data_IF_019853759856
#
_entry.id   IF_019853759856
#
_cell.length_a   1.000
_cell.length_b   1.000
_cell.length_c   1.000
_cell.angle_alpha   90.00
_cell.angle_beta   90.00
_cell.angle_gamma   90.00
#
_symmetry.space_group_name_H-M   'P 1'
#
loop_
_entity.id
_entity.type
_entity.pdbx_description
1 polymer ?
#
# COMPACT_ATOMS: atom_id res chain seq x y z
N UNK A 1 17.87 49.99 48.01
CA UNK A 1 16.92 48.69 48.16
C UNK A 1 16.19 48.36 46.69
N UNK A 2 17.05 48.60 45.81
CA UNK A 2 16.10 48.24 44.29
C UNK A 2 17.11 46.99 43.63
N UNK A 3 17.58 46.01 44.15
CA UNK A 3 18.25 45.23 43.97
C UNK A 3 17.86 43.86 43.35
N UNK A 4 16.47 43.36 44.42
CA UNK A 4 15.94 42.14 44.95
C UNK A 4 14.54 42.11 44.16
N UNK A 5 13.92 43.49 43.22
CA UNK A 5 12.85 42.75 43.00
C UNK A 5 12.67 42.87 41.39
N UNK A 6 14.47 42.87 40.65
CA UNK A 6 14.72 42.47 39.30
C UNK A 6 15.11 40.84 39.25
N UNK A 7 15.52 40.18 40.06
CA UNK A 7 15.99 39.31 39.99
C UNK A 7 15.08 38.10 40.10
N UNK A 8 13.64 38.19 40.74
CA UNK A 8 12.94 37.49 41.08
C UNK A 8 11.94 38.13 39.96
N UNK A 9 11.69 38.54 38.92
CA UNK A 9 11.10 38.24 37.61
C UNK A 9 11.66 37.89 36.73
N UNK A 10 12.78 37.85 36.51
CA UNK A 10 13.62 36.76 36.15
C UNK A 10 14.40 35.65 35.66
N UNK A 11 13.61 35.16 37.02
CA UNK A 11 13.42 33.32 37.48
C UNK A 11 12.40 32.98 36.76
N UNK A 12 10.90 34.04 37.30
CA UNK A 12 9.71 33.57 36.52
C UNK A 12 9.39 33.50 34.65
N UNK A 13 10.47 34.44 34.50
CA UNK A 13 10.61 34.35 32.74
C UNK A 13 11.66 33.00 32.09
N UNK A 14 12.39 33.04 32.79
CA UNK A 14 13.23 31.45 33.10
C UNK A 14 12.49 29.74 32.85
N UNK A 15 11.69 30.11 33.58
CA UNK A 15 10.88 29.10 34.27
C UNK A 15 8.99 28.90 33.24
N UNK A 16 9.09 30.54 32.72
CA UNK A 16 8.20 30.22 31.52
C UNK A 16 8.65 29.69 29.83
N UNK A 17 9.95 29.42 30.35
CA UNK A 17 10.84 29.37 28.95
C UNK A 17 11.11 28.06 29.10
N UNK A 18 10.71 27.23 29.08
CA UNK A 18 10.98 25.69 29.25
C UNK A 18 9.71 24.94 29.07
N UNK A 19 8.43 25.56 28.80
CA UNK A 19 7.61 24.70 28.33
C UNK A 19 6.75 24.93 26.85
N UNK A 20 7.59 25.26 26.25
CA UNK A 20 6.86 25.22 24.48
C UNK A 20 8.49 24.93 23.36
N UNK A 21 8.91 24.03 24.09
CA UNK A 21 9.85 22.76 23.36
C UNK A 21 9.78 21.86 23.58
N UNK A 22 8.56 20.97 22.92
CA UNK A 22 7.91 19.86 22.98
C UNK A 22 7.14 19.81 21.62
N UNK A 23 7.24 20.68 20.88
CA UNK A 23 6.28 19.81 19.85
C UNK A 23 7.02 18.67 19.32
N UNK A 24 6.90 17.30 19.65
CA UNK A 24 7.17 16.24 19.33
C UNK A 24 7.05 16.20 17.68
N UNK A 25 8.60 16.38 17.25
CA UNK A 25 8.88 16.39 15.95
C UNK A 25 8.23 14.96 15.55
N UNK A 26 7.05 14.84 14.69
CA UNK A 26 6.68 13.52 14.51
C UNK A 26 7.54 13.00 13.53
N UNK A 27 8.14 12.16 12.95
CA UNK A 27 8.85 11.85 12.82
C UNK A 27 8.29 11.62 10.66
N UNK A 28 8.48 12.70 10.56
CA UNK A 28 8.14 12.89 8.69
C UNK A 28 9.20 11.54 8.21
N UNK A 29 8.80 10.91 7.11
CA UNK A 29 9.23 10.11 6.98
C UNK A 29 10.17 9.95 5.85
N UNK A 30 11.57 9.97 6.70
CA UNK A 30 13.08 10.11 5.84
C UNK A 30 12.64 9.32 4.66
N UNK A 31 12.63 8.28 4.17
CA UNK A 31 12.55 7.99 2.76
C UNK A 31 11.42 8.13 2.00
N UNK A 32 11.61 7.83 0.55
CA UNK A 32 10.85 8.38 -0.84
C UNK A 32 9.69 7.78 -0.79
N UNK A 33 9.41 6.49 0.12
CA UNK A 33 8.18 5.71 0.67
C UNK A 33 8.04 5.75 1.46
N UNK A 34 6.89 5.65 2.24
CA UNK A 34 6.11 5.44 3.33
C UNK A 34 6.53 3.84 4.18
N UNK A 35 6.12 3.04 3.26
CA UNK A 35 6.18 1.67 3.36
C UNK A 35 7.78 1.30 3.83
N UNK A 36 8.60 1.79 3.36
CA UNK A 36 10.14 1.49 3.88
C UNK A 36 10.24 1.93 5.42
N UNK A 37 9.67 3.33 5.25
CA UNK A 37 9.79 3.49 6.74
C UNK A 37 9.11 3.02 8.07
N UNK A 38 8.01 2.10 7.46
CA UNK A 38 7.70 0.78 8.17
C UNK A 38 8.10 -0.23 8.27
N UNK A 39 8.85 -0.57 7.03
CA UNK A 39 9.95 -2.15 6.81
C UNK A 39 11.29 -1.81 7.65
N UNK A 40 11.47 -0.89 7.74
CA UNK A 40 12.57 -0.26 8.50
C UNK A 40 12.75 -0.86 10.30
N UNK A 41 11.46 -0.98 10.37
CA UNK A 41 10.91 -0.85 12.42
C UNK A 41 10.15 -2.45 12.06
N UNK A 42 9.52 -2.62 10.96
CA UNK A 42 8.78 -3.94 11.22
C UNK A 42 9.34 -5.12 10.11
N UNK A 43 9.37 -6.04 10.06
CA UNK A 43 9.61 -7.08 9.28
C UNK A 43 8.21 -8.28 8.75
N UNK A 44 7.23 -7.77 9.26
CA UNK A 44 6.15 -8.51 8.95
C UNK A 44 4.73 -7.34 9.02
N UNK A 45 3.91 -7.44 7.78
CA UNK A 45 2.59 -6.31 7.82
C UNK A 45 1.20 -7.02 8.07
N UNK A 46 1.30 -6.62 9.73
CA UNK A 46 0.33 -6.67 10.26
C UNK A 46 -0.72 -5.00 10.65
N UNK A 47 -2.02 -5.64 9.86
CA UNK A 47 -3.11 -4.25 9.93
C UNK A 47 -2.57 -3.29 11.18
N UNK A 48 -2.93 -4.40 12.23
CA UNK A 48 -3.16 -3.16 13.81
C UNK A 48 -1.65 -2.45 13.84
N UNK A 49 -0.57 -2.67 13.11
CA UNK A 49 0.76 -2.36 13.57
C UNK A 49 1.19 -0.81 12.75
N UNK A 50 0.28 -1.10 11.43
CA UNK A 50 0.11 -0.52 10.11
C UNK A 50 -0.39 1.21 10.67
N UNK A 51 -1.70 0.61 10.86
CA UNK A 51 -2.63 1.48 11.47
C UNK A 51 -2.17 2.64 12.55
N UNK A 52 -1.41 1.98 13.59
CA UNK A 52 -0.91 2.91 14.29
C UNK A 52 0.51 3.83 14.28
N UNK A 53 1.63 2.61 13.27
CA UNK A 53 2.14 3.31 12.63
C UNK A 53 1.61 4.71 11.91
N UNK A 54 0.75 4.47 11.22
CA UNK A 54 0.29 5.88 10.53
C UNK A 54 -0.32 6.92 10.83
N UNK A 55 -1.14 6.14 12.42
CA UNK A 55 -1.67 7.37 13.31
C UNK A 55 -0.56 8.92 13.77
N UNK A 56 0.62 7.82 13.91
CA UNK A 56 1.76 8.68 14.86
C UNK A 56 2.82 9.23 13.46
N UNK A 57 2.73 8.72 12.67
CA UNK A 57 3.60 9.61 10.92
C UNK A 57 3.29 10.39 10.32
N UNK A 58 1.99 10.19 10.27
CA UNK A 58 0.69 11.47 9.52
C UNK A 58 -0.04 12.08 10.97
N UNK A 59 0.75 13.56 11.68
CA UNK A 59 0.20 14.30 12.72
C UNK A 59 -1.19 14.66 12.22
N UNK A 60 -1.89 14.54 12.91
CA UNK A 60 -3.54 14.32 12.28
C UNK A 60 -4.13 15.57 12.85
N UNK A 61 -3.91 16.11 11.99
CA UNK A 61 -3.91 17.82 12.11
C UNK A 61 -3.17 18.63 10.62
N UNK A 62 -4.13 19.15 9.99
CA UNK A 62 -3.63 20.06 8.51
C UNK A 62 -3.02 21.14 9.07
N UNK A 63 -1.34 20.97 8.63
CA UNK A 63 -0.74 22.58 9.12
C UNK A 63 -1.62 23.90 7.82
N UNK A 64 -2.29 23.29 6.96
CA UNK A 64 -2.58 23.63 6.00
C UNK A 64 -4.55 23.78 6.04
N UNK A 65 -4.93 23.80 6.92
CA UNK A 65 -6.52 23.85 7.46
C UNK A 65 -7.28 23.31 6.05
N UNK A 66 -6.79 22.46 5.22
CA UNK A 66 -7.26 21.54 4.57
C UNK A 66 -7.61 19.81 4.52
N UNK A 67 -8.79 19.90 4.02
CA UNK A 67 -9.90 18.50 4.04
C UNK A 67 -9.72 18.25 2.77
N UNK A 68 -9.36 16.81 2.15
CA UNK A 68 -9.81 16.36 1.22
C UNK A 68 -10.64 15.01 1.64
N UNK A 69 -12.29 15.16 0.88
CA UNK A 69 -13.07 14.44 1.30
C UNK A 69 -13.36 13.39 0.12
N UNK A 70 -13.46 11.99 0.47
CA UNK A 70 -13.48 11.31 -0.76
C UNK A 70 -15.14 11.12 -1.07
N UNK A 71 -15.27 11.47 -1.94
CA UNK A 71 -16.76 11.31 -2.61
C UNK A 71 -17.44 9.68 -2.68
N UNK A 72 -16.52 9.18 -3.95
CA UNK A 72 -16.98 7.74 -4.34
C UNK A 72 -15.75 6.97 -4.30
N UNK A 73 -15.24 5.75 -3.94
CA UNK A 73 -14.62 4.59 -3.93
C UNK A 73 -14.87 3.81 -4.41
N UNK A 74 -14.77 2.93 -5.85
CA UNK A 74 -15.33 2.14 -6.74
C UNK A 74 -13.73 1.19 -7.12
N UNK A 75 -14.02 0.01 -6.53
CA UNK A 75 -12.79 -1.21 -6.88
C UNK A 75 -14.08 -2.42 -7.66
N UNK A 76 -12.61 -2.83 -8.69
CA UNK A 76 -13.09 -4.22 -9.47
C UNK A 76 -12.06 -4.85 -9.76
N UNK A 77 -12.24 -6.21 -9.77
CA UNK A 77 -11.41 -7.26 -10.16
C UNK A 77 -11.46 -7.60 -12.11
N UNK A 78 -10.40 -7.45 -12.77
CA UNK A 78 -10.37 -7.32 -14.54
C UNK A 78 -9.25 -8.29 -14.26
N UNK A 79 -9.99 -9.29 -15.44
CA UNK A 79 -9.15 -10.53 -15.94
C UNK A 79 -9.97 -11.62 -14.81
N UNK A 80 -9.12 -12.84 -15.58
CA UNK A 80 -9.60 -14.31 -15.27
C UNK A 80 -8.16 -14.84 -14.60
N UNK A 81 -8.19 -16.16 -14.12
CA UNK A 81 -7.34 -16.99 -13.31
C UNK A 81 -6.39 -16.39 -12.63
N UNK A 82 -4.91 -16.49 -12.55
CA UNK A 82 -3.72 -16.42 -11.45
C UNK A 82 -3.20 -15.19 -11.30
N UNK A 83 -3.67 -14.54 -12.50
CA UNK A 83 -2.94 -12.67 -13.18
C UNK A 83 -3.91 -12.03 -12.83
N UNK A 84 -4.61 -11.43 -12.30
CA UNK A 84 -5.58 -9.91 -12.54
C UNK A 84 -4.97 -8.60 -12.23
N UNK A 85 -5.86 -7.92 -12.68
CA UNK A 85 -5.63 -6.04 -12.23
C UNK A 85 -6.79 -6.29 -11.25
N UNK A 86 -6.46 -4.90 -10.25
CA UNK A 86 -7.61 -4.83 -9.49
C UNK A 86 -7.75 -2.58 -10.14
N UNK A 87 -8.37 -2.63 -10.42
CA UNK A 87 -8.87 -1.26 -10.96
C UNK A 87 -9.55 -0.55 -9.85
N UNK A 88 -8.77 0.14 -9.36
CA UNK A 88 -9.41 1.49 -8.40
C UNK A 88 -10.00 2.90 -9.48
N UNK A 89 -11.15 3.23 -8.81
CA UNK A 89 -11.96 4.14 -9.65
C UNK A 89 -11.93 5.29 -7.87
N UNK A 90 -11.38 6.69 -7.82
CA UNK A 90 -11.42 7.43 -6.47
C UNK A 90 -12.12 8.69 -7.27
N UNK A 91 -12.76 9.15 -6.56
CA UNK A 91 -13.83 10.41 -7.02
C UNK A 91 -13.67 11.14 -5.97
N UNK A 92 -13.59 12.58 -5.88
CA UNK A 92 -13.12 13.47 -5.15
C UNK A 92 -14.51 14.31 -4.85
N UNK A 93 -14.63 14.85 -3.08
CA UNK A 93 -15.48 15.82 -3.35
C UNK A 93 -15.07 17.39 -3.71
N UNK A 94 -16.21 17.89 -4.82
CA UNK A 94 -15.56 19.31 -4.68
C UNK A 94 -16.14 20.34 -3.71
N UNK A 95 -14.41 20.92 -3.50
CA UNK A 95 -14.96 21.86 -1.99
C UNK A 95 -13.55 22.97 -1.94
N UNK A 96 -13.72 23.75 -2.35
CA UNK A 96 -13.20 25.33 -2.50
C UNK A 96 -11.48 25.27 -1.50
N UNK A 97 -10.74 25.16 -1.85
CA UNK A 97 -8.87 24.83 -1.15
C UNK A 97 -9.26 26.38 -1.03
N UNK A 98 -8.82 26.53 0.09
CA UNK A 98 -8.32 27.68 0.74
C UNK A 98 -6.66 27.52 1.39
N UNK A 99 -6.10 26.77 0.46
CA UNK A 99 -4.52 26.58 1.05
C UNK A 99 -3.89 27.55 0.19
N UNK A 100 -3.20 28.71 0.01
CA UNK A 100 -2.43 29.32 -0.45
C UNK A 100 -1.44 28.73 -0.79
N UNK A 101 -0.97 27.84 0.02
CA UNK A 101 0.57 27.17 0.36
C UNK A 101 0.59 25.64 -1.01
N UNK A 102 -0.13 25.74 -1.81
CA UNK A 102 0.09 24.81 -2.84
C UNK A 102 0.59 25.38 -3.86
N UNK A 103 2.01 25.63 -3.67
CA UNK A 103 2.69 26.31 -4.89
C UNK A 103 3.86 25.13 -5.22
N UNK A 104 3.82 24.22 -5.71
CA UNK A 104 3.20 23.91 -6.95
C UNK A 104 3.30 22.49 -7.68
N UNK A 105 3.88 21.28 -6.21
CA UNK A 105 3.61 20.06 -6.99
C UNK A 105 3.02 19.40 -5.77
N UNK A 106 2.09 18.47 -6.10
CA UNK A 106 1.74 17.58 -5.47
C UNK A 106 1.94 16.06 -5.77
N UNK A 107 1.66 14.65 -4.82
CA UNK A 107 1.55 14.06 -5.02
C UNK A 107 0.69 13.18 -4.39
N UNK A 108 -0.25 12.32 -5.23
CA UNK A 108 -0.97 11.61 -4.43
C UNK A 108 -0.43 10.01 -4.15
N UNK A 109 -0.72 9.48 -3.18
CA UNK A 109 0.39 8.48 -2.97
C UNK A 109 -0.56 7.30 -2.52
N UNK A 110 -1.11 5.94 -2.97
CA UNK A 110 -1.76 4.92 -2.74
C UNK A 110 -1.42 3.66 -2.38
N UNK A 111 -1.66 3.38 -0.87
CA UNK A 111 -1.12 2.12 0.00
C UNK A 111 -1.70 0.84 -0.29
N UNK A 112 -1.65 0.26 -1.17
CA UNK A 112 -2.50 -1.18 -1.34
C UNK A 112 -1.95 -2.30 -0.12
N UNK A 113 -2.72 -2.59 0.43
CA UNK A 113 -2.56 -3.33 1.94
C UNK A 113 -2.55 -4.84 1.24
N UNK A 114 -2.21 -5.53 0.49
CA UNK A 114 -2.38 -7.06 0.12
C UNK A 114 -2.57 -8.61 0.68
N UNK A 115 -4.00 -8.74 0.29
CA UNK A 115 -3.86 -9.72 1.35
C UNK A 115 -2.90 -10.82 1.27
N UNK A 116 -2.97 -11.90 2.15
CA UNK A 116 -2.08 -13.47 2.02
C UNK A 116 -2.39 -14.08 1.12
N UNK A 117 -1.19 -14.40 0.26
CA UNK A 117 -1.91 -15.22 -1.27
C UNK A 117 -1.86 -14.59 -2.12
N UNK A 118 -1.69 -13.22 -2.21
CA UNK A 118 -1.20 -12.32 -3.80
C UNK A 118 0.16 -11.19 -3.55
N UNK A 119 0.32 -11.09 -4.77
CA UNK A 119 1.78 -10.20 -4.51
C UNK A 119 1.73 -9.47 -5.92
N UNK A 120 2.29 -8.38 -5.94
CA UNK A 120 2.48 -7.26 -7.30
C UNK A 120 4.06 -7.72 -7.78
N UNK A 121 4.27 -8.00 -9.12
CA UNK A 121 5.76 -8.14 -9.59
C UNK A 121 5.97 -6.97 -10.08
N UNK A 122 7.48 -6.36 -9.11
CA UNK A 122 8.12 -5.43 -9.39
C UNK A 122 8.43 -4.79 -10.64
N UNK A 123 8.90 -6.26 -11.59
CA UNK A 123 9.18 -6.03 -13.05
C UNK A 123 7.76 -5.68 -14.09
N UNK A 124 6.67 -6.04 -13.61
CA UNK A 124 5.79 -5.45 -14.00
C UNK A 124 5.30 -4.58 -13.64
N UNK A 125 5.38 -3.92 -12.40
CA UNK A 125 4.92 -2.37 -12.17
C UNK A 125 6.08 -1.07 -12.47
N UNK A 126 7.79 -1.62 -12.35
CA UNK A 126 8.04 -0.34 -12.95
C UNK A 126 7.91 -0.70 -14.59
N UNK A 127 7.04 -1.63 -15.52
CA UNK A 127 6.68 -0.70 -17.04
C UNK A 127 5.43 0.18 -16.85
N UNK A 128 4.69 0.29 -15.50
CA UNK A 128 3.61 1.06 -15.51
C UNK A 128 4.57 2.43 -15.35
N UNK A 129 6.04 2.74 -14.51
CA UNK A 129 6.62 4.04 -14.65
C UNK A 129 7.13 4.35 -15.16
N UNK A 130 7.53 3.59 -16.44
CA UNK A 130 8.00 4.23 -17.69
C UNK A 130 7.35 4.42 -18.63
N UNK A 131 6.17 3.77 -18.76
CA UNK A 131 5.21 4.32 -19.32
C UNK A 131 4.37 6.06 -18.92
N UNK A 132 4.62 6.16 -17.99
CA UNK A 132 4.34 7.71 -16.66
C UNK A 132 3.26 7.05 -16.89
N UNK A 133 2.43 6.15 -16.24
CA UNK A 133 1.19 5.94 -15.79
C UNK A 133 1.50 6.04 -14.20
N UNK A 134 2.58 5.72 -13.57
CA UNK A 134 2.71 6.11 -12.45
C UNK A 134 4.43 6.84 -12.41
N UNK A 135 4.30 7.97 -10.74
CA UNK A 135 5.32 8.65 -11.23
C UNK A 135 6.52 7.49 -10.31
N UNK A 136 5.86 7.08 -9.38
CA UNK A 136 7.16 6.36 -9.04
C UNK A 136 6.43 4.96 -8.27
N UNK A 137 6.32 3.99 -8.15
CA UNK A 137 5.96 2.66 -7.46
C UNK A 137 7.32 1.75 -6.49
N UNK A 138 6.75 1.01 -5.56
CA UNK A 138 7.30 0.22 -4.92
C UNK A 138 6.57 -1.12 -4.45
N UNK A 139 7.18 -2.58 -4.50
CA UNK A 139 6.71 -3.30 -3.26
C UNK A 139 7.25 -3.64 -2.58
N UNK A 140 7.08 -3.71 -1.22
CA UNK A 140 7.21 -4.03 0.16
C UNK A 140 6.63 -5.17 0.69
N UNK A 141 7.68 -6.05 1.39
CA UNK A 141 7.47 -7.44 2.10
C UNK A 141 7.64 -8.75 1.27
N UNK A 142 6.85 -9.52 1.27
CA UNK A 142 7.18 -10.68 0.66
C UNK A 142 6.78 -10.69 -1.17
N UNK A 143 8.04 -10.85 -1.65
CA UNK A 143 8.10 -10.61 -2.92
C UNK A 143 8.82 -12.28 -3.64
N UNK A 144 8.69 -13.19 -3.12
CA UNK A 144 9.24 -14.70 -3.30
C UNK A 144 8.07 -15.15 -4.45
N UNK A 145 7.99 -15.03 -5.71
CA UNK A 145 7.53 -15.64 -6.32
C UNK A 145 6.53 -17.04 -6.47
N UNK A 146 7.71 -17.76 -5.86
CA UNK A 146 8.06 -19.33 -5.65
C UNK A 146 7.35 -19.56 -4.45
N UNK A 147 7.14 -19.07 -3.62
CA UNK A 147 6.69 -19.41 -1.71
C UNK A 147 4.94 -19.50 -2.40
N UNK A 148 4.72 -20.54 -1.96
CA UNK A 148 3.02 -21.08 -1.80
C UNK A 148 2.36 -19.94 -0.79
N UNK A 149 0.71 -20.03 -0.87
CA UNK A 149 0.16 -18.69 0.08
C UNK A 149 0.41 -18.77 1.82
N UNK A 150 0.81 -20.23 2.13
CA UNK A 150 0.38 -20.43 3.38
C UNK A 150 1.70 -20.62 3.95
N UNK A 151 3.50 -20.27 2.98
CA UNK A 151 4.66 -19.88 3.25
C UNK A 151 4.69 -18.24 3.14
N UNK A 152 3.98 -17.83 2.58
CA UNK A 152 4.18 -16.06 2.14
C UNK A 152 3.85 -15.34 3.12
N UNK A 153 4.76 -14.17 3.58
CA UNK A 153 4.05 -13.22 4.27
C UNK A 153 3.18 -12.14 3.11
N UNK A 154 2.31 -10.92 4.25
CA UNK A 154 1.92 -10.33 3.64
C UNK A 154 2.63 -9.36 2.58
N UNK A 155 2.33 -8.93 1.50
CA UNK A 155 3.02 -7.94 0.92
C UNK A 155 2.23 -6.40 1.08
N UNK A 156 2.69 -5.04 0.46
CA UNK A 156 1.81 -4.36 0.07
C UNK A 156 2.66 -3.21 -0.46
N UNK A 157 2.14 -2.16 -1.64
CA UNK A 157 2.49 -1.65 -2.60
C UNK A 157 1.95 -0.27 -2.38
N UNK A 158 3.40 0.34 -2.45
CA UNK A 158 2.74 1.94 -2.59
C UNK A 158 2.90 2.49 -4.22
N UNK A 159 2.59 3.73 -3.97
CA UNK A 159 2.15 4.01 -5.75
C UNK A 159 1.83 5.72 -5.59
N UNK A 160 2.73 5.99 -6.40
CA UNK A 160 2.93 7.29 -6.29
C UNK A 160 2.10 8.40 -7.88
N UNK A 161 1.40 9.37 -7.46
CA UNK A 161 0.93 9.87 -8.78
C UNK A 161 1.04 11.07 -8.65
N UNK A 162 1.67 11.93 -9.93
CA UNK A 162 2.13 13.07 -9.58
C UNK A 162 0.64 13.95 -10.17
N UNK A 163 -0.46 15.09 -9.06
CA UNK A 163 -1.44 15.33 -9.57
C UNK A 163 -1.27 16.83 -9.23
N UNK A 164 -1.21 17.45 -10.48
CA UNK A 164 -1.91 19.16 -10.65
C UNK A 164 -2.55 19.53 -9.74
N UNK A 165 -1.61 20.68 -8.78
CA UNK A 165 -2.58 21.17 -7.51
C UNK A 165 -4.13 21.50 -8.20
N UNK A 166 -4.37 22.29 -9.14
CA UNK A 166 -5.48 22.22 -9.54
C UNK A 166 -6.61 21.26 -10.10
N UNK A 167 -6.10 19.90 -9.91
CA UNK A 167 -7.23 18.67 -10.10
C UNK A 167 -7.47 18.72 -8.65
N UNK A 168 -7.55 19.52 -7.82
CA UNK A 168 -7.65 19.44 -6.04
C UNK A 168 -9.35 20.32 -6.22
N UNK A 169 -8.95 21.65 -7.21
CA UNK A 169 -9.65 22.36 -7.47
C UNK A 169 -10.99 22.28 -8.37
N UNK A 170 -11.17 21.37 -9.57
CA UNK A 170 -11.66 20.27 -10.18
C UNK A 170 -12.35 18.97 -10.22
N UNK A 171 -13.56 18.32 -10.29
CA UNK A 171 -13.86 17.11 -10.21
C UNK A 171 -13.29 16.28 -11.26
N UNK A 172 -11.67 15.62 -10.96
CA UNK A 172 -11.08 14.92 -11.77
C UNK A 172 -11.32 13.59 -11.12
N UNK A 173 -11.87 12.68 -11.47
CA UNK A 173 -11.44 11.06 -11.27
C UNK A 173 -10.20 10.34 -11.70
N UNK A 174 -9.58 10.15 -10.64
CA UNK A 174 -8.36 9.19 -10.39
C UNK A 174 -8.72 7.79 -10.88
N UNK A 175 -8.26 7.26 -11.81
CA UNK A 175 -8.64 5.40 -12.13
C UNK A 175 -7.35 4.66 -12.63
N UNK A 176 -6.54 4.04 -11.75
CA UNK A 176 -5.46 3.18 -12.21
C UNK A 176 -6.03 1.75 -11.86
N UNK A 177 -5.24 1.21 -12.36
CA UNK A 177 -4.99 -0.57 -12.82
C UNK A 177 -3.69 -1.14 -11.92
N UNK A 178 -3.67 -1.78 -10.49
CA UNK A 178 -2.80 -2.13 -10.46
C UNK A 178 -2.77 -3.99 -10.78
N UNK A 179 -1.74 -4.58 -11.49
CA UNK A 179 -1.51 -6.11 -11.99
C UNK A 179 -1.54 -6.45 -10.68
N UNK A 180 -2.00 -7.47 -10.22
CA UNK A 180 -1.84 -8.78 -9.38
C UNK A 180 -1.46 -10.15 -9.72
N UNK A 181 -0.83 -10.88 -8.67
CA UNK A 181 -0.38 -12.21 -8.84
C UNK A 181 -1.26 -12.79 -7.81
N UNK A 182 -1.84 -14.47 -8.17
CA UNK A 182 -2.42 -15.04 -6.98
C UNK A 182 -1.17 -16.38 -7.03
N UNK A 183 -0.58 -16.52 -5.31
CA UNK A 183 0.26 -17.63 -5.68
C UNK A 183 -0.77 -19.11 -5.00
N UNK A 184 -0.43 -19.80 -5.15
CA UNK A 184 -0.23 -21.34 -4.53
C UNK A 184 -1.21 -21.41 -3.63
N UNK A 185 -2.65 -21.78 -3.73
CA UNK A 185 -3.55 -21.78 -2.36
C UNK A 185 -3.49 -23.31 -2.07
N UNK A 186 -3.93 -23.03 -0.84
CA UNK A 186 -4.02 -24.72 -0.31
C UNK A 186 -5.49 -25.16 -0.85
N UNK A 187 -4.97 -26.81 -0.74
CA UNK A 187 -6.50 -27.64 -1.47
C UNK A 187 -7.73 -26.85 -0.70
N UNK A 188 -8.76 -26.85 -1.11
CA UNK A 188 -9.97 -26.92 -0.63
C UNK A 188 -11.05 -27.62 -1.47
N UNK A 189 -12.23 -28.10 -0.64
CA UNK A 189 -13.04 -28.88 -0.92
C UNK A 189 -14.14 -28.47 -2.05
N UNK A 190 -13.96 -26.55 -2.03
CA UNK A 190 -14.36 -25.75 -3.41
C UNK A 190 -14.02 -26.21 -4.30
N UNK A 191 -12.63 -26.48 -4.41
CA UNK A 191 -11.34 -26.15 -5.73
C UNK A 191 -11.19 -24.82 -5.50
N UNK A 192 -11.47 -23.81 -4.81
CA UNK A 192 -11.40 -22.67 -4.77
C UNK A 192 -10.90 -21.76 -3.54
N UNK A 193 -9.76 -20.88 -3.46
CA UNK A 193 -9.52 -20.72 -2.31
C UNK A 193 -10.23 -18.90 -2.69
N UNK A 194 -11.22 -18.28 -1.55
CA UNK A 194 -11.12 -16.73 -1.46
C UNK A 194 -10.20 -15.64 -0.77
N UNK A 195 -9.88 -14.71 -1.49
CA UNK A 195 -8.89 -13.72 -0.89
C UNK A 195 -10.04 -12.39 -0.90
N UNK A 196 -10.09 -11.93 -0.06
CA UNK A 196 -10.44 -10.34 0.02
C UNK A 196 -9.27 -9.03 -0.34
N UNK A 197 -10.08 -8.27 -1.25
CA UNK A 197 -9.21 -7.45 -0.45
C UNK A 197 -9.93 -5.64 0.38
N UNK A 198 -9.07 -5.38 1.22
CA UNK A 198 -9.03 -4.52 1.57
C UNK A 198 -9.24 -3.52 0.93
N UNK A 199 -9.89 -1.76 1.77
CA UNK A 199 -9.86 -0.23 0.94
C UNK A 199 -8.32 0.46 0.90
N UNK A 200 -7.71 0.52 -0.39
CA UNK A 200 -6.46 1.23 0.07
C UNK A 200 -6.52 2.27 1.08
N UNK A 201 -5.28 2.75 1.73
CA UNK A 201 -4.66 3.97 2.23
C UNK A 201 -4.01 4.74 1.06
N UNK A 202 -5.06 6.43 1.69
CA UNK A 202 -4.90 7.57 0.44
C UNK A 202 -4.30 8.40 1.09
N UNK A 203 -3.09 8.80 0.51
CA UNK A 203 -2.37 10.38 0.94
C UNK A 203 -2.28 11.46 -0.31
N UNK A 204 -2.64 12.61 0.50
CA UNK A 204 -1.77 13.34 -0.31
C UNK A 204 -0.08 14.13 0.56
N UNK A 205 0.78 14.27 -0.39
CA UNK A 205 1.99 15.09 -0.17
C UNK A 205 1.79 15.86 -1.67
N UNK A 206 2.51 17.31 -0.21
CA UNK A 206 2.82 18.69 -1.11
C UNK A 206 3.93 19.44 -0.74
N UNK A 207 4.62 19.75 -1.27
CA UNK A 207 5.44 20.51 -1.23
C UNK A 207 4.93 21.94 -0.94
N UNK A 208 6.06 23.28 -0.24
CA UNK A 208 5.86 24.28 -0.15
C UNK A 208 7.52 25.17 -0.86
N UNK A 209 7.19 26.16 -1.49
CA UNK A 209 8.40 27.07 -1.61
C UNK A 209 8.90 28.50 -0.83
N UNK A 210 10.22 28.03 -0.58
CA UNK A 210 11.29 28.85 0.35
C UNK A 210 11.73 28.82 1.80
N UNK A 211 11.62 27.42 2.06
CA UNK A 211 12.60 27.44 3.32
C UNK A 211 13.13 26.26 2.67
N UNK A 212 14.45 26.56 3.23
CA UNK A 212 15.89 25.01 3.44
C UNK A 212 14.95 23.98 4.21
N UNK A 213 13.89 23.83 4.78
CA UNK A 213 13.41 22.35 5.29
C UNK A 213 12.29 21.82 3.99
N UNK A 214 12.49 20.81 3.72
CA UNK A 214 11.51 20.50 2.86
C UNK A 214 9.91 20.16 3.76
N UNK A 215 9.52 21.08 4.20
CA UNK A 215 8.28 20.79 4.73
C UNK A 215 7.12 20.24 3.99
N UNK A 216 6.98 18.82 3.98
CA UNK A 216 5.93 18.34 3.70
C UNK A 216 4.19 18.16 4.03
N UNK A 217 3.39 18.51 3.58
CA UNK A 217 2.05 18.10 4.56
C UNK A 217 1.55 17.02 3.88
N UNK A 218 1.44 16.11 4.86
CA UNK A 218 0.61 14.95 4.41
C UNK A 218 -1.01 14.86 5.28
N UNK A 219 -1.72 14.31 4.08
CA UNK A 219 -3.13 14.42 4.00
C UNK A 219 -3.69 13.00 4.51
N UNK A 220 -4.09 12.55 5.62
CA UNK A 220 -5.24 11.28 4.69
C UNK A 220 -5.93 11.38 4.49
N UNK A 221 -6.57 10.85 3.18
CA UNK A 221 -8.18 11.19 3.22
C UNK A 221 -9.01 10.21 3.73
N UNK A 222 -9.71 11.03 4.76
CA UNK A 222 -10.96 10.43 5.48
C UNK A 222 -12.19 9.35 4.64
N UNK A 223 -12.22 8.50 4.76
CA UNK A 223 -13.52 7.78 3.79
C UNK A 223 -14.76 8.09 4.52
N UNK A 224 -14.92 8.39 5.89
CA UNK A 224 -16.06 8.44 6.69
C UNK A 224 -17.72 8.86 6.04
N UNK A 225 -17.68 9.59 4.87
CA UNK A 225 -18.56 10.38 4.01
C UNK A 225 -18.47 9.52 2.15
N UNK A 226 -17.89 8.77 1.99
CA UNK A 226 -17.53 7.99 0.83
C UNK A 226 -18.40 6.89 0.19
N UNK A 227 -19.18 7.00 -0.74
CA UNK A 227 -19.70 5.69 -1.02
C UNK A 227 -19.00 4.44 -1.73
N UNK A 228 -18.79 3.39 -0.81
CA UNK A 228 -17.90 2.42 -1.01
C UNK A 228 -18.31 1.61 -2.05
N UNK A 229 -18.50 1.95 -3.39
CA UNK A 229 -19.52 1.16 -4.09
C UNK A 229 -18.42 0.05 -4.93
N UNK A 230 -19.12 -1.51 -4.43
CA UNK A 230 -18.63 -2.47 -4.66
C UNK A 230 -18.76 -3.61 -3.68
N UNK A 231 -18.69 -4.70 -4.31
CA UNK A 231 -18.64 -5.63 -3.14
C UNK A 231 -17.36 -5.72 -2.96
N UNK A 232 -17.18 -5.85 -1.33
CA UNK A 232 -15.91 -6.53 -0.98
C UNK A 232 -15.09 -6.67 -2.51
N UNK A 233 -14.05 -6.49 -2.85
CA UNK A 233 -13.40 -6.88 -3.86
C UNK A 233 -12.61 -8.62 -3.75
N UNK A 234 -13.25 -9.42 -4.24
CA UNK A 234 -13.37 -10.80 -3.77
C UNK A 234 -12.67 -11.94 -4.71
N UNK A 235 -11.50 -11.96 -4.71
CA UNK A 235 -10.83 -13.15 -5.63
C UNK A 235 -10.67 -14.47 -5.32
N UNK A 236 -11.56 -15.60 -6.36
CA UNK A 236 -11.57 -16.64 -6.01
C UNK A 236 -10.72 -17.32 -7.19
N UNK A 237 -9.61 -17.74 -6.25
CA UNK A 237 -8.15 -18.02 -6.63
C UNK A 237 -8.32 -19.88 -6.97
N UNK A 238 -8.10 -20.42 -7.93
CA UNK A 238 -7.91 -22.28 -8.47
C UNK A 238 -7.44 -22.49 -7.07
N UNK A 239 -7.71 -23.20 -6.65
CA UNK A 239 -6.64 -23.77 -5.14
C UNK A 239 -6.75 -25.66 -5.39
N UNK A 240 -7.06 -26.77 -6.56
CA UNK A 240 -7.69 -27.97 -6.28
C UNK A 240 -8.88 -28.57 -5.63
N UNK A 241 -9.19 -29.44 -5.59
CA UNK A 241 -9.77 -30.51 -4.83
C UNK A 241 -9.63 -31.15 -4.04
N UNK A 242 -9.59 -31.09 -2.45
CA UNK A 242 -9.26 -31.99 -1.52
C UNK A 242 -9.18 -33.17 -2.16
N UNK A 243 -10.32 -33.55 -2.13
CA UNK A 243 -10.78 -35.19 -2.55
C UNK A 243 -9.92 -35.77 -3.64
N UNK A 244 -9.54 -35.39 -4.52
CA UNK A 244 -9.03 -35.46 -5.56
C UNK A 244 -7.40 -35.71 -5.73
N UNK A 245 -6.86 -35.33 -4.43
CA UNK A 245 -5.45 -35.17 -4.22
C UNK A 245 -4.59 -36.22 -4.40
N UNK A 246 -4.96 -37.63 -3.49
CA UNK A 246 -4.89 -39.03 -3.71
C UNK A 246 -4.83 -39.77 -4.74
N UNK A 247 -6.01 -39.63 -5.78
CA UNK A 247 -5.73 -39.91 -6.68
C UNK A 247 -5.01 -39.63 -8.10
N UNK A 248 -4.89 -37.78 -8.27
CA UNK A 248 -3.77 -37.41 -8.81
C UNK A 248 -2.95 -37.88 -8.89
N UNK A 249 -2.33 -37.98 -7.08
CA UNK A 249 -0.65 -38.07 -6.70
C UNK A 249 -0.37 -39.45 -7.43
N UNK A 250 -1.31 -40.71 -6.87
CA UNK A 250 -1.14 -42.21 -7.33
C UNK A 250 -0.84 -42.15 -8.70
N UNK A 251 -1.70 -41.76 -9.65
CA UNK A 251 -2.10 -41.61 -11.27
C UNK A 251 -0.34 -41.02 -11.31
N UNK A 252 0.04 -40.27 -10.97
CA UNK A 252 1.00 -39.26 -11.01
C UNK A 252 2.53 -39.99 -10.87
N UNK A 253 2.16 -40.28 -9.70
CA UNK A 253 3.45 -41.28 -9.35
C UNK A 253 3.74 -42.63 -10.48
N UNK A 254 2.53 -43.80 -10.69
CA UNK A 254 2.65 -44.65 -11.62
C UNK A 254 2.89 -44.13 -12.77
N UNK A 255 2.80 -43.04 -13.20
CA UNK A 255 2.87 -42.39 -14.91
C UNK A 255 4.74 -42.17 -14.83
N UNK A 256 4.90 -41.64 -13.75
CA UNK A 256 5.95 -41.13 -13.70
C UNK A 256 7.65 -42.52 -13.70
N UNK A 257 6.80 -43.65 -12.80
CA UNK A 257 7.80 -44.49 -12.87
C UNK A 257 7.96 -45.25 -14.30
N UNK A 258 6.41 -45.77 -14.28
CA UNK A 258 6.37 -46.19 -16.14
C UNK A 258 7.65 -45.25 -17.32
N UNK A 259 7.49 -44.16 -16.89
CA UNK A 259 8.25 -43.17 -17.32
C UNK A 259 9.04 -43.67 -17.20
N UNK A 260 10.04 -43.53 -16.23
CA UNK A 260 11.43 -44.15 -15.80
C UNK A 260 12.01 -45.30 -16.34
N UNK A 261 10.78 -45.95 -15.88
CA UNK A 261 11.40 -47.91 -16.18
C UNK A 261 11.68 -47.65 -18.32
N UNK A 262 10.49 -46.98 -18.89
CA UNK A 262 10.13 -46.88 -19.90
C UNK A 262 12.04 -46.58 -20.58
N UNK A 263 12.30 -45.53 -20.24
CA UNK A 263 13.98 -44.94 -20.58
C UNK A 263 14.68 -45.94 -19.63
N UNK A 264 14.97 -45.97 -18.80
CA UNK A 264 16.19 -47.12 -18.37
C UNK A 264 15.87 -48.15 -19.32
N UNK A 265 14.86 -48.61 -19.58
CA UNK A 265 14.53 -49.88 -20.69
C UNK A 265 15.42 -49.77 -22.27
N UNK A 266 15.31 -47.84 -22.63
CA UNK A 266 15.60 -48.03 -23.82
C UNK A 266 17.17 -47.93 -23.30
N UNK A 267 17.53 -47.09 -22.85
CA UNK A 267 19.34 -46.99 -22.42
C UNK A 267 19.86 -47.98 -22.61
N UNK A 268 19.27 -49.26 -21.63
CA UNK A 268 20.09 -50.56 -21.91
C UNK A 268 20.23 -51.10 -22.96
N UNK A 269 19.10 -51.48 -24.21
CA UNK A 269 19.20 -51.41 -25.22
C UNK A 269 20.15 -51.31 -25.98
N UNK A 270 20.22 -49.48 -25.70
CA UNK A 270 21.51 -48.46 -26.52
C UNK A 270 23.24 -49.10 -26.59
N UNK A 271 23.22 -49.26 -25.14
CA UNK A 271 24.27 -49.74 -24.83
C UNK A 271 24.67 -51.61 -25.76
#
# INVERSE_FOLDING_TARGET
MATRRCIQLFIYFLATCSSLADSVSSPVPANKFLMQSYYDRYTILHDSDFDNFMSQAIPSGSSCGFVLRLSDLKRTLIGEGSHRSVSTLIKFQTQQLKCELLSYSCEFIIIERLPSGVFADPFELQHLVHRGIFSDVAVFGDTNLELPSFLSNRSAVEIHLLVNPNILQEPTDIKMELPLHARYQPLNESGYSTVEFGAPDMLVRCGTKGKVENHYCFFKLEKDDANLYGPHTVWRIPSGIKAHADLVSAATFIAALLSLLHVCIIYIIAD
#
